data_IF_364146792982
#
_entry.id   IF_364146792982
#
_cell.length_a   1.000
_cell.length_b   1.000
_cell.length_c   1.000
_cell.angle_alpha   90.00
_cell.angle_beta   90.00
_cell.angle_gamma   90.00
#
_symmetry.space_group_name_H-M   'P 1'
#
loop_
_entity.id
_entity.type
_entity.pdbx_description
1 polymer ?
#
# COMPACT_ATOMS: atom_id res chain seq x y z
N UNK A 1 -32.46 8.99 -64.46
CA UNK A 1 -33.37 7.72 -63.72
C UNK A 1 -32.57 8.70 -62.08
N UNK A 2 -33.84 8.47 -61.33
CA UNK A 2 -33.46 8.55 -59.64
C UNK A 2 -33.42 7.53 -58.77
N UNK A 3 -32.63 6.81 -58.52
CA UNK A 3 -32.44 5.96 -57.86
C UNK A 3 -32.70 6.22 -56.63
N UNK A 4 -33.26 5.20 -56.10
CA UNK A 4 -34.48 6.00 -54.78
C UNK A 4 -33.31 4.43 -53.73
N UNK A 5 -33.31 5.56 -52.58
CA UNK A 5 -32.52 4.97 -51.24
C UNK A 5 -33.01 3.87 -50.55
N UNK A 6 -34.46 3.62 -51.09
CA UNK A 6 -34.88 2.57 -50.40
C UNK A 6 -34.61 0.81 -50.86
N UNK A 7 -34.14 1.32 -52.61
CA UNK A 7 -33.57 -0.47 -52.81
C UNK A 7 -32.07 -0.77 -52.52
N UNK A 8 -31.01 0.13 -52.04
CA UNK A 8 -29.78 -0.11 -51.54
C UNK A 8 -29.90 -0.76 -50.00
N UNK A 9 -30.81 -0.30 -48.91
CA UNK A 9 -31.01 -1.38 -48.06
C UNK A 9 -31.34 -2.44 -48.17
N UNK A 10 -31.87 -2.78 -49.24
CA UNK A 10 -32.68 -4.27 -49.50
C UNK A 10 -31.38 -5.22 -49.61
N UNK A 11 -30.15 -5.11 -50.01
CA UNK A 11 -28.73 -5.80 -50.73
C UNK A 11 -27.94 -6.14 -49.92
N UNK A 12 -27.90 -5.66 -48.29
CA UNK A 12 -26.74 -5.70 -47.65
C UNK A 12 -27.14 -6.50 -46.48
N UNK A 13 -28.38 -8.03 -46.58
CA UNK A 13 -28.37 -8.49 -45.52
C UNK A 13 -28.61 -10.50 -46.07
N UNK A 14 -26.93 -10.26 -46.61
CA UNK A 14 -27.19 -11.61 -46.07
C UNK A 14 -24.95 -12.12 -46.14
N UNK A 15 -24.97 -11.25 -45.60
CA UNK A 15 -23.06 -11.71 -45.14
C UNK A 15 -23.05 -11.77 -43.49
N UNK A 16 -23.39 -13.65 -43.12
CA UNK A 16 -23.36 -14.14 -42.11
C UNK A 16 -21.59 -14.03 -41.50
N UNK A 17 -21.41 -13.03 -41.07
CA UNK A 17 -19.83 -12.58 -40.63
C UNK A 17 -19.79 -13.89 -39.52
N UNK A 18 -19.38 -14.91 -39.17
CA UNK A 18 -19.28 -15.55 -37.97
C UNK A 18 -17.86 -14.86 -37.52
N UNK A 19 -18.72 -13.98 -36.46
CA UNK A 19 -17.94 -13.53 -35.48
C UNK A 19 -16.99 -14.44 -34.36
N UNK A 20 -16.13 -15.26 -34.68
CA UNK A 20 -14.80 -15.66 -33.96
C UNK A 20 -14.72 -14.77 -32.77
N UNK A 21 -15.21 -14.47 -31.65
CA UNK A 21 -14.70 -13.71 -30.65
C UNK A 21 -13.09 -14.16 -30.12
N UNK A 22 -12.26 -14.00 -31.22
CA UNK A 22 -11.24 -13.95 -30.62
C UNK A 22 -10.78 -13.43 -29.31
N UNK A 23 -11.21 -14.74 -27.73
CA UNK A 23 -10.68 -13.90 -26.64
C UNK A 23 -8.99 -14.04 -26.53
N UNK A 24 -8.74 -12.38 -26.80
CA UNK A 24 -7.50 -12.01 -26.81
C UNK A 24 -6.69 -12.67 -25.51
N UNK A 25 -5.98 -13.67 -25.08
CA UNK A 25 -5.25 -13.94 -23.40
C UNK A 25 -4.87 -13.05 -23.02
N UNK A 26 -5.88 -13.06 -21.96
CA UNK A 26 -5.55 -12.24 -21.24
C UNK A 26 -4.35 -12.12 -21.06
N UNK A 27 -3.28 -11.07 -21.33
CA UNK A 27 -1.74 -11.57 -21.25
C UNK A 27 -1.73 -11.78 -19.36
N UNK A 28 -0.97 -12.41 -19.07
CA UNK A 28 -0.71 -13.03 -17.49
C UNK A 28 0.60 -11.86 -17.94
N UNK A 29 0.33 -11.31 -16.99
CA UNK A 29 1.14 -10.50 -16.61
C UNK A 29 2.42 -10.82 -15.89
N UNK A 30 2.97 -11.24 -16.78
CA UNK A 30 4.75 -11.80 -16.69
C UNK A 30 4.96 -11.04 -15.37
N UNK A 31 4.73 -12.05 -14.12
CA UNK A 31 5.08 -11.55 -12.79
C UNK A 31 7.11 -11.81 -13.23
N UNK A 32 7.69 -10.39 -13.00
CA UNK A 32 8.96 -10.60 -12.84
C UNK A 32 9.17 -11.44 -12.04
N UNK A 33 10.41 -12.04 -12.19
CA UNK A 33 10.42 -13.10 -10.94
C UNK A 33 10.83 -11.86 -10.14
N UNK A 34 10.54 -11.80 -8.54
CA UNK A 34 11.16 -10.90 -7.79
C UNK A 34 12.64 -11.75 -7.78
N UNK A 35 13.61 -11.21 -7.87
CA UNK A 35 15.05 -11.62 -7.90
C UNK A 35 15.22 -11.92 -6.30
N UNK A 36 15.75 -12.73 -6.40
CA UNK A 36 16.50 -13.91 -5.26
C UNK A 36 16.87 -12.54 -4.71
N UNK A 37 16.46 -12.40 -3.27
CA UNK A 37 17.01 -11.74 -2.43
C UNK A 37 18.12 -12.02 -1.56
N UNK A 38 18.91 -11.09 -2.44
CA UNK A 38 20.26 -11.43 -1.98
C UNK A 38 20.48 -11.38 -0.27
N UNK A 39 20.67 -12.07 0.65
CA UNK A 39 20.33 -12.56 2.14
C UNK A 39 21.68 -11.82 2.59
N UNK A 40 22.56 -11.75 2.01
CA UNK A 40 23.45 -10.89 2.83
C UNK A 40 23.72 -9.25 2.30
N UNK A 41 22.47 -8.68 1.50
CA UNK A 41 22.41 -7.37 1.31
C UNK A 41 22.35 -6.72 2.52
N UNK A 42 23.17 -5.57 2.66
CA UNK A 42 22.97 -4.48 3.89
C UNK A 42 23.44 -3.16 3.18
N UNK A 43 22.71 -2.57 3.65
CA UNK A 43 22.67 -0.95 3.44
C UNK A 43 23.91 -0.24 3.80
N UNK A 44 24.77 -0.25 3.06
CA UNK A 44 26.31 0.25 2.85
C UNK A 44 26.67 2.03 3.38
N UNK A 45 25.94 2.89 2.62
CA UNK A 45 25.93 4.51 3.11
C UNK A 45 25.63 4.92 3.83
N UNK A 46 24.46 4.60 4.40
CA UNK A 46 23.53 5.53 5.57
C UNK A 46 23.05 6.51 5.50
N UNK A 47 23.12 7.28 4.25
CA UNK A 47 22.75 8.50 3.96
C UNK A 47 21.58 9.20 3.67
N UNK A 48 20.52 7.98 3.34
CA UNK A 48 19.32 7.85 3.63
C UNK A 48 18.67 7.39 4.59
N UNK A 49 17.44 7.80 5.98
CA UNK A 49 17.05 6.67 6.82
C UNK A 49 16.07 6.69 6.10
N UNK A 50 15.92 5.20 6.09
CA UNK A 50 15.36 4.53 5.53
C UNK A 50 13.91 3.65 6.49
N UNK A 51 12.73 3.62 6.27
CA UNK A 51 11.51 2.59 7.09
C UNK A 51 11.23 1.64 5.89
N UNK A 52 10.17 0.95 6.96
CA UNK A 52 9.44 0.35 6.42
C UNK A 52 7.53 0.05 6.67
N UNK A 53 7.16 -0.22 6.24
CA UNK A 53 5.66 -0.17 6.29
C UNK A 53 5.57 -1.63 7.10
N UNK A 54 5.17 -1.76 8.31
CA UNK A 54 5.19 -3.26 8.59
C UNK A 54 3.60 -4.21 8.40
N UNK A 55 2.99 -3.82 8.47
CA UNK A 55 1.91 -4.22 7.92
C UNK A 55 1.63 -4.88 6.44
N UNK A 56 2.78 -4.40 5.81
CA UNK A 56 2.69 -4.53 4.05
C UNK A 56 3.93 -6.12 4.13
N UNK A 57 4.49 -6.75 5.28
CA UNK A 57 4.73 -7.86 5.45
C UNK A 57 4.44 -9.04 5.92
N UNK A 58 3.35 -8.70 6.51
CA UNK A 58 1.84 -9.76 6.74
C UNK A 58 1.69 -10.82 5.83
N UNK A 59 1.70 -12.36 6.34
CA UNK A 59 2.14 -12.82 8.04
C UNK A 59 2.93 -12.56 8.83
N UNK A 60 4.15 -12.12 8.45
CA UNK A 60 5.53 -11.98 9.22
C UNK A 60 5.03 -11.58 10.25
N UNK A 61 5.53 -11.60 11.99
CA UNK A 61 4.92 -11.37 13.13
C UNK A 61 6.70 -10.18 13.27
N UNK A 62 5.84 -9.03 13.74
CA UNK A 62 6.67 -8.01 13.92
C UNK A 62 8.16 -8.04 14.64
N UNK A 63 8.54 -8.52 15.85
CA UNK A 63 9.32 -9.13 16.64
C UNK A 63 10.62 -9.90 15.55
N UNK A 64 10.06 -10.42 14.52
CA UNK A 64 10.97 -11.32 13.55
C UNK A 64 11.30 -10.15 12.26
N UNK A 65 10.38 -9.29 11.88
CA UNK A 65 10.23 -8.45 10.87
C UNK A 65 11.71 -7.19 11.61
N UNK A 66 10.96 -6.78 12.66
CA UNK A 66 12.22 -6.03 12.91
C UNK A 66 13.69 -6.50 12.96
N UNK A 67 13.79 -7.19 13.78
CA UNK A 67 15.31 -8.06 13.54
C UNK A 67 16.07 -7.75 12.09
N UNK A 68 14.82 -8.76 11.30
CA UNK A 68 15.50 -8.51 9.44
C UNK A 68 15.77 -6.94 9.24
N UNK A 69 14.62 -6.21 10.11
CA UNK A 69 14.76 -4.38 9.30
C UNK A 69 16.24 -4.14 9.97
N UNK A 70 16.56 -4.52 11.40
CA UNK A 70 18.13 -3.93 12.00
C UNK A 70 18.91 -4.88 11.06
N UNK A 71 19.41 -6.34 11.08
CA UNK A 71 20.31 -6.61 9.99
C UNK A 71 20.23 -6.01 8.51
N UNK A 72 19.62 -5.74 8.17
CA UNK A 72 19.29 -5.19 6.44
C UNK A 72 20.15 -3.72 6.71
N UNK A 73 19.98 -2.52 7.78
CA UNK A 73 20.36 -1.79 8.82
C UNK A 73 19.49 -0.29 8.06
N UNK A 74 18.46 -0.77 8.41
CA UNK A 74 16.77 -0.13 8.06
C UNK A 74 17.07 1.12 9.62
N UNK A 75 16.61 1.79 9.58
CA UNK A 75 16.75 2.62 11.02
C UNK A 75 15.10 2.89 11.55
N UNK A 76 13.85 2.31 10.99
CA UNK A 76 12.71 2.81 11.58
C UNK A 76 12.31 2.01 11.03
N UNK A 77 10.29 1.98 11.35
CA UNK A 77 9.77 1.30 11.16
C UNK A 77 8.40 1.99 11.27
N UNK A 78 6.84 1.47 10.54
CA UNK A 78 6.11 2.18 11.24
C UNK A 78 4.61 1.41 10.67
N UNK A 79 3.57 1.68 10.86
CA UNK A 79 2.67 0.82 10.49
C UNK A 79 2.30 -0.49 11.27
N UNK A 80 2.89 -0.40 12.75
CA UNK A 80 2.78 -2.10 13.53
C UNK A 80 1.91 -1.27 15.08
N UNK A 81 1.78 -2.18 15.65
CA UNK A 81 1.00 -2.08 16.83
C UNK A 81 1.60 -1.46 17.43
N UNK A 82 1.15 -0.34 18.81
CA UNK A 82 2.47 0.34 19.88
C UNK A 82 2.92 -0.64 20.83
N UNK A 83 1.79 -1.79 21.03
CA UNK A 83 2.92 -2.76 21.86
C UNK A 83 3.75 -3.41 21.46
N UNK A 84 4.52 -2.74 20.47
CA UNK A 84 5.97 -3.23 20.24
C UNK A 84 6.90 -2.32 20.21
N UNK A 85 6.36 -1.17 20.05
CA UNK A 85 7.28 0.01 20.25
C UNK A 85 8.29 0.05 21.71
N UNK A 86 8.05 -0.43 22.56
CA UNK A 86 9.23 -0.54 23.44
C UNK A 86 10.73 -1.74 22.55
N UNK A 87 9.91 -3.08 22.07
CA UNK A 87 10.82 -4.07 21.74
C UNK A 87 11.97 -3.26 20.39
N UNK A 88 11.40 -2.51 19.64
CA UNK A 88 11.78 -2.16 18.64
C UNK A 88 12.61 -0.51 19.07
N UNK A 89 12.39 -0.12 20.41
CA UNK A 89 13.31 0.85 20.75
C UNK A 89 14.50 0.07 21.30
N UNK A 90 14.40 -0.94 21.53
CA UNK A 90 15.46 -2.08 22.25
C UNK A 90 16.42 -2.66 21.49
N UNK A 91 15.74 -2.72 20.17
CA UNK A 91 16.64 -2.90 18.95
C UNK A 91 17.69 -1.82 18.50
N UNK A 92 17.17 -0.79 19.01
CA UNK A 92 17.66 0.20 18.39
C UNK A 92 17.43 1.24 16.78
N UNK A 93 16.20 0.70 16.48
CA UNK A 93 15.04 1.09 15.74
C UNK A 93 14.28 1.99 15.90
N UNK A 94 14.23 3.16 15.02
CA UNK A 94 12.27 4.50 15.46
C UNK A 94 11.51 4.33 14.90
N UNK A 95 10.30 4.64 15.70
CA UNK A 95 9.17 4.50 15.07
C UNK A 95 8.91 6.19 13.82
N UNK A 96 9.16 5.73 12.96
CA UNK A 96 9.19 6.95 11.76
C UNK A 96 7.67 7.89 12.22
N UNK A 97 6.51 7.01 11.76
CA UNK A 97 5.23 7.74 12.22
C UNK A 97 4.20 6.80 13.09
N UNK A 98 3.84 7.47 13.86
CA UNK A 98 2.49 6.89 14.58
C UNK A 98 1.33 6.83 13.57
N UNK A 99 0.70 5.67 14.21
CA UNK A 99 -0.75 5.84 13.24
C UNK A 99 -2.04 6.29 13.83
N UNK A 100 -2.71 7.39 13.53
CA UNK A 100 -3.90 7.68 14.30
C UNK A 100 -5.13 6.76 13.78
N UNK A 101 -6.38 7.55 13.13
CA UNK A 101 -7.43 6.71 12.74
C UNK A 101 -6.66 5.85 11.43
N UNK A 102 -7.50 4.83 10.85
CA UNK A 102 -7.34 3.88 9.79
C UNK A 102 -7.75 4.95 8.73
N UNK A 103 -7.76 4.17 7.37
CA UNK A 103 -7.78 4.48 6.15
C UNK A 103 -9.33 4.38 5.65
N UNK A 104 -9.95 3.52 6.38
CA UNK A 104 -11.68 3.63 6.41
C UNK A 104 -12.66 4.74 6.56
N UNK A 105 -11.89 5.67 7.72
CA UNK A 105 -12.62 6.86 8.31
C UNK A 105 -11.48 7.61 8.16
N UNK A 106 -12.22 8.60 7.44
CA UNK A 106 -11.27 10.16 7.18
C UNK A 106 -12.51 10.80 7.23
N UNK A 107 -11.59 12.96 8.03
CA UNK A 107 -12.29 13.23 8.23
C UNK A 107 -12.79 14.31 7.08
N UNK A 108 -12.76 13.93 5.55
CA UNK A 108 -13.50 14.08 4.92
C UNK A 108 -15.12 14.01 4.99
N UNK A 109 -15.31 13.24 5.50
CA UNK A 109 -16.93 12.82 6.00
C UNK A 109 -17.22 13.55 7.58
N UNK A 110 -18.48 14.39 7.77
CA UNK A 110 -17.95 14.86 8.74
C UNK A 110 -18.93 14.03 9.39
N UNK A 111 -19.47 13.40 9.63
CA UNK A 111 -20.30 11.75 10.32
C UNK A 111 -18.47 11.20 11.15
N UNK A 112 -17.59 11.55 10.59
CA UNK A 112 -16.54 10.74 11.35
C UNK A 112 -15.49 11.79 12.36
N UNK A 113 -15.64 13.31 12.04
CA UNK A 113 -14.79 13.99 12.45
C UNK A 113 -14.04 13.95 14.20
N UNK A 114 -16.22 13.66 14.90
CA UNK A 114 -15.27 13.50 16.72
C UNK A 114 -14.63 12.29 16.74
N UNK A 115 -14.97 11.17 15.83
CA UNK A 115 -13.89 9.64 15.76
C UNK A 115 -12.22 10.21 15.80
N UNK A 116 -12.32 11.08 14.61
CA UNK A 116 -11.23 11.34 13.94
C UNK A 116 -10.14 12.20 14.43
N UNK A 117 -10.86 12.88 15.55
CA UNK A 117 -10.19 14.24 16.47
C UNK A 117 -9.78 13.50 17.96
N UNK A 118 -10.64 12.11 18.48
CA UNK A 118 -10.30 11.65 19.17
C UNK A 118 -9.16 10.48 18.96
N UNK A 119 -8.71 10.02 17.70
CA UNK A 119 -7.58 9.21 17.45
C UNK A 119 -6.81 9.96 17.03
N UNK A 120 -6.28 10.99 16.37
CA UNK A 120 -5.62 11.56 16.38
C UNK A 120 -4.91 12.03 17.62
N UNK A 121 -5.98 12.78 18.68
CA UNK A 121 -5.79 13.05 19.99
C UNK A 121 -4.70 11.70 21.05
N UNK A 122 -5.38 10.97 20.87
CA UNK A 122 -4.85 9.71 21.28
C UNK A 122 -3.43 9.37 20.94
N UNK A 123 -3.41 9.86 19.49
CA UNK A 123 -2.05 8.81 18.75
C UNK A 123 -0.90 9.99 18.76
N UNK A 124 -1.29 11.28 19.15
CA UNK A 124 -0.37 12.49 19.33
C UNK A 124 0.21 12.27 21.10
N UNK A 125 -0.92 12.54 21.77
CA UNK A 125 0.08 11.51 23.38
C UNK A 125 0.58 11.14 23.71
N UNK A 126 0.46 9.12 22.75
CA UNK A 126 1.31 8.25 22.87
C UNK A 126 2.51 8.63 21.86
N UNK A 127 2.49 9.89 20.82
CA UNK A 127 3.81 9.49 20.33
C UNK A 127 4.23 10.83 20.92
N UNK A 128 4.24 11.62 22.13
CA UNK A 128 4.70 12.42 22.67
C UNK A 128 5.66 11.58 24.08
N UNK A 129 4.61 10.85 24.26
CA UNK A 129 4.86 9.57 26.02
C UNK A 129 5.88 8.84 25.55
N UNK A 130 6.16 8.33 24.24
CA UNK A 130 7.03 7.31 23.87
C UNK A 130 8.03 8.14 23.31
N UNK A 131 7.94 9.65 23.29
CA UNK A 131 9.24 10.26 22.21
C UNK A 131 9.54 10.43 20.91
N UNK A 132 8.50 10.12 20.31
CA UNK A 132 7.85 10.04 18.91
C UNK A 132 7.90 11.63 18.30
N UNK A 133 7.82 11.63 16.97
CA UNK A 133 7.58 12.94 16.79
C UNK A 133 7.08 13.36 15.32
N UNK A 134 6.12 12.28 14.63
CA UNK A 134 5.43 12.49 13.65
C UNK A 134 4.26 11.12 13.75
N UNK A 135 3.02 11.55 14.03
CA UNK A 135 1.63 10.89 13.72
C UNK A 135 1.61 11.11 12.37
N UNK A 136 0.74 10.45 11.85
CA UNK A 136 0.03 9.93 10.23
C UNK A 136 -1.28 9.97 10.59
N UNK A 137 -2.07 11.16 9.34
CA UNK A 137 -3.31 11.16 9.37
C UNK A 137 -3.30 10.49 8.06
N UNK A 138 -4.73 10.71 7.24
CA UNK A 138 -5.49 10.00 6.34
C UNK A 138 -6.90 10.79 5.92
N UNK A 139 -6.78 11.20 4.60
CA UNK A 139 -8.05 12.02 4.20
C UNK A 139 -9.06 11.07 3.82
#
# INVERSE_FOLDING_TARGET
MKTNRRTILKSAATTTVASTLLTAPKAARAQTPMGVANPKFRIKNGRIKQSIMGWTFNPMPTPELAKLCKEVGLVAMEGISPKHYPMIKELGLDISLVGSHGFKKGPVDPANHDECVEKITEAIELCANAGYKRVITFT
#
